data_IF_600332291987
#
_entry.id   IF_600332291987
#
_cell.length_a   1.000
_cell.length_b   1.000
_cell.length_c   1.000
_cell.angle_alpha   90.00
_cell.angle_beta   90.00
_cell.angle_gamma   90.00
#
_symmetry.space_group_name_H-M   'P 1'
#
loop_
_entity.id
_entity.type
_entity.pdbx_description
1 polymer ?
#
# COMPACT_ATOMS: atom_id res chain seq x y z
N UNK A 1 5.94 5.57 12.49
CA UNK A 1 4.58 4.73 12.24
C UNK A 1 4.06 5.77 11.38
N UNK A 2 4.08 6.08 9.67
CA UNK A 2 2.56 7.03 9.63
C UNK A 2 1.12 7.02 10.22
N UNK A 3 0.99 8.65 10.33
CA UNK A 3 0.00 8.66 11.03
C UNK A 3 -1.75 8.25 10.07
N UNK A 4 -2.83 7.82 10.82
CA UNK A 4 -3.41 7.24 10.13
C UNK A 4 -4.11 8.26 9.52
N UNK A 5 -4.61 7.62 8.16
CA UNK A 5 -5.03 8.32 7.48
C UNK A 5 -6.44 8.67 7.85
N UNK A 6 -7.01 9.38 7.04
CA UNK A 6 -9.07 10.13 7.35
C UNK A 6 -9.73 8.99 6.70
N UNK A 7 -10.39 8.96 7.55
CA UNK A 7 -11.93 7.87 6.85
C UNK A 7 -12.12 9.15 5.42
N UNK A 8 -12.86 8.79 4.69
CA UNK A 8 -13.06 9.48 3.18
C UNK A 8 -14.49 9.71 3.74
N UNK A 9 -14.48 11.75 3.72
CA UNK A 9 -15.49 12.17 3.66
C UNK A 9 -16.83 11.78 2.93
N UNK A 10 -17.02 11.08 2.01
CA UNK A 10 -18.16 10.72 1.28
C UNK A 10 -18.34 8.98 2.40
N UNK A 11 -18.01 8.25 2.92
CA UNK A 11 -17.88 7.38 3.38
C UNK A 11 -19.50 6.99 4.67
N UNK A 12 -20.29 7.95 4.93
CA UNK A 12 -21.51 8.14 5.43
C UNK A 12 -22.79 7.60 4.08
N UNK A 13 -22.20 8.86 3.26
CA UNK A 13 -22.89 8.54 1.82
C UNK A 13 -23.33 7.65 0.70
N UNK A 14 -21.80 6.86 1.05
CA UNK A 14 -21.56 6.13 -0.07
C UNK A 14 -22.47 4.82 0.75
N UNK A 15 -22.01 4.60 2.25
CA UNK A 15 -22.42 3.22 2.67
C UNK A 15 -24.66 3.64 2.36
N UNK A 16 -24.81 4.81 2.49
CA UNK A 16 -26.43 5.07 2.65
C UNK A 16 -26.51 4.38 0.96
N UNK A 17 -25.75 5.22 0.18
CA UNK A 17 -25.98 4.89 -1.50
C UNK A 17 -26.12 3.62 -1.66
N UNK A 18 -25.10 2.63 -1.55
CA UNK A 18 -25.00 1.43 -1.72
C UNK A 18 -26.08 0.44 -1.16
N UNK A 19 -26.57 0.29 -0.03
CA UNK A 19 -27.89 0.10 1.13
C UNK A 19 -29.04 0.79 0.33
N UNK A 20 -29.41 1.44 -0.12
CA UNK A 20 -30.74 1.85 -1.07
C UNK A 20 -30.68 1.27 -2.63
N UNK A 21 -29.55 0.75 -2.95
CA UNK A 21 -29.10 0.24 -4.86
C UNK A 21 -29.53 -1.13 -4.66
N UNK A 22 -28.61 -1.56 -3.56
CA UNK A 22 -28.35 -3.15 -3.75
C UNK A 22 -28.95 -3.69 -1.74
N UNK A 23 -29.52 -4.89 -1.95
CA UNK A 23 -29.90 -5.13 -0.72
C UNK A 23 -29.35 -6.27 -0.18
N UNK A 24 -28.33 -6.83 -1.16
CA UNK A 24 -27.43 -7.91 -0.24
C UNK A 24 -26.19 -7.08 0.00
N UNK A 25 -25.65 -6.04 -0.61
CA UNK A 25 -24.78 -4.69 0.15
C UNK A 25 -25.56 -4.05 1.01
N UNK A 26 -26.63 -3.96 1.29
CA UNK A 26 -27.42 -3.59 2.77
C UNK A 26 -27.05 -4.24 3.60
N UNK A 27 -27.73 -5.59 3.24
CA UNK A 27 -27.27 -6.83 4.65
C UNK A 27 -25.73 -6.88 5.09
N UNK A 28 -24.95 -6.34 4.08
CA UNK A 28 -23.69 -6.71 4.63
C UNK A 28 -23.28 -5.56 5.35
N UNK A 29 -23.59 -4.05 5.03
CA UNK A 29 -23.54 -2.77 5.50
C UNK A 29 -23.35 -2.90 7.15
N UNK A 30 -24.65 -3.65 7.06
CA UNK A 30 -25.62 -3.37 8.51
C UNK A 30 -24.62 -4.67 9.36
N UNK A 31 -24.45 -5.57 8.84
CA UNK A 31 -23.54 -6.55 9.91
C UNK A 31 -22.41 -5.72 10.64
N UNK A 32 -21.35 -4.98 9.30
CA UNK A 32 -20.13 -4.80 9.74
C UNK A 32 -19.93 -3.08 9.91
N UNK A 33 -21.71 -2.31 10.24
CA UNK A 33 -21.19 -0.96 10.05
C UNK A 33 -20.30 -0.06 10.76
N UNK A 34 -19.34 -1.13 11.59
CA UNK A 34 -18.45 -0.30 12.86
C UNK A 34 -16.88 -0.30 11.87
N UNK A 35 -16.83 -0.94 11.15
CA UNK A 35 -15.77 -0.76 9.95
C UNK A 35 -15.82 0.38 9.38
N UNK A 36 -14.51 1.19 8.92
CA UNK A 36 -13.96 2.15 8.50
C UNK A 36 -13.21 1.88 6.95
N UNK A 37 -13.65 2.54 6.24
CA UNK A 37 -12.27 2.83 5.26
C UNK A 37 -11.04 3.80 5.72
N UNK A 38 -10.01 3.45 6.07
CA UNK A 38 -8.67 4.23 6.63
C UNK A 38 -7.96 4.05 5.39
N UNK A 39 -7.38 5.70 5.11
CA UNK A 39 -6.13 5.24 4.43
C UNK A 39 -5.04 5.59 5.32
N UNK A 40 -4.29 5.17 4.55
CA UNK A 40 -2.41 4.88 5.43
C UNK A 40 -1.55 5.96 5.54
N UNK A 41 -1.93 7.17 4.82
CA UNK A 41 -1.44 8.74 4.81
C UNK A 41 -0.24 8.85 4.28
N UNK A 42 0.39 7.69 4.00
CA UNK A 42 1.82 7.66 3.38
C UNK A 42 1.59 6.53 1.85
N UNK A 43 2.11 6.79 0.29
CA UNK A 43 1.57 6.26 -0.72
C UNK A 43 2.98 5.36 -1.18
N UNK A 44 4.30 5.95 -0.61
CA UNK A 44 5.78 4.82 -1.02
C UNK A 44 5.11 3.91 -0.04
N UNK A 45 5.07 3.98 1.29
CA UNK A 45 5.05 2.85 2.50
C UNK A 45 4.07 2.21 1.67
N UNK A 46 3.04 2.58 1.14
CA UNK A 46 1.84 2.18 1.01
C UNK A 46 1.84 0.85 -0.29
N UNK A 47 2.79 1.35 -1.05
CA UNK A 47 3.18 1.19 -2.52
C UNK A 47 4.32 -0.43 -1.77
N UNK A 48 4.71 -0.07 -1.08
CA UNK A 48 6.08 -0.94 -0.66
C UNK A 48 5.47 -2.06 0.30
N UNK A 49 4.61 -2.23 1.08
CA UNK A 49 3.80 -2.93 1.74
C UNK A 49 3.09 -3.65 0.74
N UNK A 50 2.43 -3.00 -0.37
CA UNK A 50 1.63 -3.67 -0.93
C UNK A 50 2.57 -5.12 -1.78
N UNK A 51 3.92 -4.42 -2.31
CA UNK A 51 4.39 -5.03 -2.73
C UNK A 51 4.91 -6.43 -2.35
N UNK A 52 5.40 -6.20 -1.30
CA UNK A 52 5.38 -7.16 -0.16
C UNK A 52 4.79 -8.20 0.21
N UNK A 53 3.34 -7.65 0.12
CA UNK A 53 1.91 -8.67 0.77
C UNK A 53 1.68 -9.42 -0.47
N UNK A 54 1.96 -9.29 -1.56
CA UNK A 54 1.85 -9.49 -2.94
C UNK A 54 1.40 -11.33 -3.08
N UNK A 55 0.48 -12.04 -3.79
CA UNK A 55 0.58 -13.74 -3.70
C UNK A 55 1.06 -14.23 -2.00
N UNK A 56 0.75 -13.83 -1.29
CA UNK A 56 0.90 -14.42 0.16
C UNK A 56 -0.11 -13.79 1.42
N UNK A 57 -0.93 -14.65 2.17
CA UNK A 57 -1.60 -14.57 3.10
C UNK A 57 -1.55 -13.25 3.78
N UNK A 58 -2.62 -13.17 4.49
CA UNK A 58 -2.67 -11.52 5.22
C UNK A 58 -1.73 -11.50 6.39
N UNK A 59 -1.56 -12.73 7.01
CA UNK A 59 -0.86 -13.43 8.40
C UNK A 59 0.84 -13.41 7.47
N UNK A 60 0.87 -14.00 6.78
CA UNK A 60 2.02 -14.34 6.36
C UNK A 60 2.33 -12.43 5.71
N UNK A 61 1.98 -12.50 5.03
CA UNK A 61 2.25 -10.73 4.90
C UNK A 61 2.47 -9.74 5.79
N UNK A 62 1.54 -9.64 7.10
CA UNK A 62 2.40 -9.08 8.28
C UNK A 62 3.12 -9.85 9.20
N UNK A 63 3.58 -10.73 9.09
CA UNK A 63 4.78 -11.27 9.40
C UNK A 63 6.27 -10.64 8.43
N UNK A 64 6.12 -11.09 6.96
CA UNK A 64 6.77 -10.43 6.51
C UNK A 64 7.56 -9.16 7.01
N UNK A 65 6.15 -7.86 6.66
CA UNK A 65 6.37 -6.65 7.00
C UNK A 65 6.63 -6.14 8.17
N UNK A 66 6.58 -6.91 9.47
CA UNK A 66 7.01 -6.97 10.91
C UNK A 66 8.62 -6.91 10.70
N UNK A 67 8.99 -7.75 9.97
CA UNK A 67 10.84 -8.04 10.06
C UNK A 67 11.20 -7.30 9.20
N UNK A 68 10.76 -6.61 7.86
CA UNK A 68 10.97 -5.84 7.38
C UNK A 68 11.09 -4.16 8.18
N UNK A 69 10.27 -4.04 8.59
CA UNK A 69 10.47 -2.63 9.00
C UNK A 69 11.37 -3.12 10.78
N UNK A 70 11.57 -3.93 11.19
CA UNK A 70 12.18 -4.32 12.09
C UNK A 70 13.75 -4.07 11.52
N UNK A 71 14.13 -4.37 10.17
CA UNK A 71 15.14 -4.27 9.59
C UNK A 71 15.96 -3.08 9.34
N UNK A 72 15.14 -2.32 8.50
CA UNK A 72 14.94 -1.33 8.12
C UNK A 72 15.07 -0.32 8.74
N UNK A 73 14.03 -0.48 10.03
CA UNK A 73 13.84 1.14 10.96
C UNK A 73 12.36 1.36 10.07
N UNK A 74 12.59 2.75 9.86
CA UNK A 74 11.54 4.01 9.17
C UNK A 74 11.95 3.62 7.69
N UNK A 75 10.88 3.31 7.08
CA UNK A 75 10.51 3.30 5.70
C UNK A 75 10.75 4.00 5.19
N UNK A 76 11.68 4.71 4.09
CA UNK A 76 11.91 5.63 3.45
C UNK A 76 12.77 4.87 2.56
N UNK A 77 12.78 5.67 0.97
CA UNK A 77 13.79 4.92 0.18
C UNK A 77 15.27 5.06 0.50
N UNK A 78 15.66 6.10 1.38
CA UNK A 78 16.98 6.17 1.93
C UNK A 78 17.58 5.58 3.16
N UNK A 79 16.52 4.43 3.48
CA UNK A 79 16.89 3.62 4.14
C UNK A 79 16.81 1.88 3.60
N UNK A 80 15.62 1.98 2.57
CA UNK A 80 15.29 0.83 2.23
C UNK A 80 17.46 0.48 1.43
N UNK A 81 17.42 1.93 0.56
CA UNK A 81 18.53 1.71 -0.06
C UNK A 81 20.02 1.64 0.15
N UNK A 82 20.24 1.22 1.84
CA UNK A 82 20.99 0.86 2.72
C UNK A 82 21.43 -0.47 3.22
N UNK A 83 20.70 -1.01 2.53
CA UNK A 83 20.38 -2.94 2.74
C UNK A 83 20.70 -3.68 1.52
N UNK A 84 21.04 -4.80 1.30
CA UNK A 84 20.98 -5.29 0.18
C UNK A 84 20.02 -6.80 -0.11
N UNK A 85 19.95 -7.21 -1.63
CA UNK A 85 18.94 -8.19 -1.43
C UNK A 85 18.65 -8.72 -0.63
N UNK A 86 19.75 -9.55 -0.25
CA UNK A 86 19.84 -11.23 0.90
C UNK A 86 19.43 -10.73 2.57
N UNK A 87 19.81 -9.65 2.97
CA UNK A 87 19.13 -8.67 4.09
C UNK A 87 17.67 -8.82 3.63
N UNK A 88 17.12 -8.38 2.75
CA UNK A 88 14.88 -8.27 2.41
C UNK A 88 15.14 -9.59 2.38
N UNK A 89 15.59 -10.39 1.78
CA UNK A 89 15.29 -11.70 2.02
C UNK A 89 15.07 -12.43 3.00
N UNK A 90 16.01 -12.44 3.94
CA UNK A 90 16.16 -12.38 5.50
C UNK A 90 15.13 -12.41 6.62
N UNK A 91 14.35 -11.21 5.41
CA UNK A 91 12.57 -10.52 6.40
C UNK A 91 12.12 -11.87 5.77
N UNK A 92 11.76 -12.71 4.49
CA UNK A 92 11.11 -13.35 4.13
C UNK A 92 10.82 -12.84 2.60
N UNK A 93 10.97 -11.82 2.48
CA UNK A 93 10.78 -11.71 0.89
C UNK A 93 10.84 -12.42 -0.37
N UNK A 94 11.02 -12.62 -1.14
CA UNK A 94 11.09 -13.04 -2.52
C UNK A 94 12.60 -12.43 -2.66
N UNK A 95 13.15 -13.04 -3.95
CA UNK A 95 14.25 -12.28 -4.52
C UNK A 95 13.84 -11.11 -5.43
N UNK A 96 12.59 -11.40 -6.35
CA UNK A 96 12.31 -10.85 -6.96
C UNK A 96 10.94 -9.30 -6.56
N UNK A 97 10.99 -10.04 -5.11
CA UNK A 97 10.20 -8.90 -4.20
C UNK A 97 11.11 -7.79 -3.83
N UNK A 98 12.08 -8.06 -3.73
CA UNK A 98 13.22 -7.53 -3.21
C UNK A 98 14.14 -6.61 -4.24
N UNK A 99 14.55 -6.88 -5.25
CA UNK A 99 14.67 -5.93 -6.56
C UNK A 99 13.20 -4.82 -7.18
N UNK A 100 12.03 -5.68 -6.74
CA UNK A 100 11.26 -4.70 -6.96
C UNK A 100 11.36 -3.02 -5.87
N UNK A 101 11.12 -3.76 -4.57
CA UNK A 101 11.13 -2.59 -3.63
C UNK A 101 12.57 -1.74 -3.91
N UNK A 102 13.52 -2.50 -4.23
CA UNK A 102 14.54 -1.75 -4.53
C UNK A 102 14.44 -0.47 -5.65
N UNK A 103 14.42 -1.01 -6.56
CA UNK A 103 14.01 -0.21 -7.74
C UNK A 103 12.92 0.59 -7.75
N UNK A 104 11.67 0.54 -6.73
CA UNK A 104 10.56 0.79 -6.31
C UNK A 104 11.67 2.66 -5.89
N UNK A 105 12.82 2.10 -4.33
CA UNK A 105 13.26 2.79 -4.11
C UNK A 105 14.08 3.90 -4.36
N UNK A 106 15.04 3.19 -5.50
CA UNK A 106 16.06 3.60 -6.35
C UNK A 106 15.24 4.88 -7.61
N UNK A 107 14.26 4.65 -7.99
CA UNK A 107 13.05 5.96 -8.50
C UNK A 107 12.50 6.72 -8.01
N UNK A 108 12.24 6.50 -7.20
CA UNK A 108 11.19 7.54 -5.87
C UNK A 108 11.46 8.96 -5.58
N UNK A 109 12.41 9.45 -6.26
CA UNK A 109 13.00 10.79 -6.15
C UNK A 109 12.02 11.53 -6.79
N UNK A 110 11.87 10.94 -8.14
CA UNK A 110 10.95 11.71 -9.26
C UNK A 110 9.55 12.19 -8.63
N UNK A 111 9.03 10.71 -7.91
CA UNK A 111 7.84 10.44 -7.25
C UNK A 111 7.38 11.09 -6.61
N UNK A 112 8.12 11.59 -5.41
CA UNK A 112 8.03 12.35 -4.08
C UNK A 112 7.77 13.74 -4.33
N UNK A 113 7.99 14.06 -5.49
CA UNK A 113 7.51 15.77 -5.82
C UNK A 113 5.70 15.64 -6.51
N UNK A 114 5.63 14.91 -6.70
CA UNK A 114 4.49 14.69 -7.75
C UNK A 114 2.80 14.88 -6.16
N UNK A 115 2.19 15.64 -6.91
CA UNK A 115 0.80 15.70 -6.01
C UNK A 115 0.11 14.67 -6.55
N UNK A 116 0.17 13.72 -5.59
CA UNK A 116 -1.05 12.33 -5.85
C UNK A 116 -2.02 12.55 -5.50
N UNK A 117 -3.22 13.70 -4.72
CA UNK A 117 -4.28 13.90 -4.50
C UNK A 117 -5.02 14.82 -5.57
N UNK A 118 -4.49 15.79 -6.84
CA UNK A 118 -5.08 16.09 -7.60
C UNK A 118 -4.85 15.07 -9.08
N UNK A 119 -4.21 13.99 -8.83
CA UNK A 119 -4.55 12.85 -9.92
C UNK A 119 -5.35 12.28 -10.13
N UNK A 120 -5.92 11.97 -11.55
CA UNK A 120 -6.75 11.11 -11.58
C UNK A 120 -6.45 9.73 -11.82
N UNK A 121 -7.00 8.40 -11.71
CA UNK A 121 -6.84 7.13 -11.40
C UNK A 121 -5.97 6.59 -12.60
N UNK A 122 -6.81 7.55 -13.86
CA UNK A 122 -5.33 7.27 -15.14
C UNK A 122 -4.09 7.32 -15.00
N UNK A 123 -3.77 8.38 -14.39
CA UNK A 123 -2.19 9.43 -14.32
C UNK A 123 -1.58 8.47 -13.55
N UNK A 124 -2.11 7.73 -12.20
CA UNK A 124 -2.02 7.78 -11.07
C UNK A 124 -1.32 6.18 -11.82
N UNK A 125 -1.93 5.68 -12.88
CA UNK A 125 -1.69 4.07 -13.15
C UNK A 125 -0.85 4.41 -14.09
N UNK A 126 -0.43 5.53 -14.81
CA UNK A 126 0.28 5.72 -15.94
C UNK A 126 1.59 5.45 -15.11
N UNK A 127 1.54 6.50 -14.11
CA UNK A 127 2.98 6.42 -12.93
C UNK A 127 3.24 5.16 -12.24
N UNK A 128 2.00 4.92 -11.90
CA UNK A 128 2.49 3.02 -11.20
C UNK A 128 3.21 2.21 -12.06
N UNK A 129 2.66 1.71 -13.00
CA UNK A 129 2.76 0.68 -13.84
C UNK A 129 4.19 1.24 -14.15
N UNK A 130 5.13 1.80 -14.06
CA UNK A 130 5.99 2.33 -14.91
C UNK A 130 7.53 1.31 -13.48
N UNK A 131 7.18 1.31 -12.40
CA UNK A 131 7.49 0.15 -11.53
C UNK A 131 7.83 -1.32 -11.73
N UNK A 132 8.54 -2.04 -12.14
CA UNK A 132 8.45 -3.69 -12.32
C UNK A 132 8.00 -3.95 -10.45
N UNK A 133 6.62 -5.13 -11.17
CA UNK A 133 5.97 -5.73 -10.40
C UNK A 133 4.75 -5.06 -10.19
N UNK A 134 4.88 -3.70 -10.23
CA UNK A 134 3.08 -2.83 -10.90
C UNK A 134 2.78 -3.25 -11.91
N UNK A 135 1.68 -3.62 -12.27
CA UNK A 135 0.63 -3.92 -13.39
C UNK A 135 -0.19 -3.53 -13.30
N UNK A 136 -0.77 -3.52 -14.44
CA UNK A 136 -2.80 -2.83 -14.80
C UNK A 136 -3.21 -4.34 -14.07
#
# INVERSE_FOLDING_TARGET
MPLPGRRPEYWETAKKELSLNDIILASVIDKFDDLELISRGDIFYTLIRSVIGQQISVKAASTVWKRFCQKIGEITPKNILRVDIDEMRSCGLSRRKAEYVLGISESWGEYDSLNWEIMNDEEIIEKLIHFRGVGV
#
